data_IF_413755158069
#
_entry.id   IF_413755158069
#
_cell.length_a   1.000
_cell.length_b   1.000
_cell.length_c   1.000
_cell.angle_alpha   90.00
_cell.angle_beta   90.00
_cell.angle_gamma   90.00
#
_symmetry.space_group_name_H-M   'P 1'
#
loop_
_entity.id
_entity.type
_entity.pdbx_description
1 polymer ?
#
# COMPACT_ATOMS: atom_id res chain seq x y z
N UNK A 1 -1.02 -0.54 16.80
CA UNK A 1 -2.46 0.61 16.94
C UNK A 1 -3.06 -0.25 15.70
N UNK A 2 -4.26 0.65 15.81
CA UNK A 2 -5.36 0.19 14.82
C UNK A 2 -5.50 1.46 14.18
N UNK A 3 -6.20 1.02 12.79
CA UNK A 3 -6.45 2.02 11.58
C UNK A 3 -7.87 1.57 11.05
N UNK A 4 -8.73 2.76 10.96
CA UNK A 4 -9.89 1.91 10.15
C UNK A 4 -10.05 3.20 8.94
N UNK A 5 -10.52 2.47 7.91
CA UNK A 5 -10.53 3.58 6.68
C UNK A 5 -11.93 3.50 5.99
N UNK A 6 -12.48 4.28 5.43
CA UNK A 6 -13.61 4.27 4.18
C UNK A 6 -14.85 4.08 5.80
N UNK A 7 -14.79 5.09 6.87
CA UNK A 7 -15.85 4.67 7.62
C UNK A 7 -17.35 5.31 7.25
N UNK A 8 -17.16 6.11 6.26
CA UNK A 8 -18.34 6.66 5.23
C UNK A 8 -18.54 6.17 3.85
N UNK A 9 -19.18 4.62 4.47
CA UNK A 9 -19.36 4.10 3.38
C UNK A 9 -19.92 4.49 1.93
N UNK A 10 -19.67 4.75 1.12
CA UNK A 10 -20.26 5.49 -0.30
C UNK A 10 -20.68 4.44 -1.34
N UNK A 11 -21.88 4.72 -1.47
CA UNK A 11 -22.43 3.65 -2.88
C UNK A 11 -22.04 4.18 -4.29
N UNK A 12 -21.30 4.23 -5.16
CA UNK A 12 -21.46 4.97 -6.36
C UNK A 12 -22.07 4.79 -7.47
N UNK A 13 -23.10 5.15 -7.86
CA UNK A 13 -23.68 4.55 -8.90
C UNK A 13 -23.11 5.45 -9.99
N UNK A 14 -21.98 4.14 -10.83
CA UNK A 14 -22.02 5.12 -12.31
C UNK A 14 -22.68 5.24 -12.92
N UNK A 15 -22.74 6.35 -13.94
CA UNK A 15 -24.00 6.79 -14.89
C UNK A 15 -23.87 5.99 -16.36
N UNK A 16 -25.09 5.12 -16.38
CA UNK A 16 -25.36 4.82 -17.73
C UNK A 16 -24.80 6.06 -19.21
N UNK A 17 -24.02 5.95 -19.93
CA UNK A 17 -23.83 6.99 -21.20
C UNK A 17 -24.10 6.07 -22.22
N UNK A 18 -24.84 6.14 -23.53
CA UNK A 18 -24.90 5.67 -24.65
C UNK A 18 -23.85 6.09 -25.83
N UNK A 19 -22.96 5.44 -26.36
CA UNK A 19 -21.91 5.52 -27.35
C UNK A 19 -21.98 4.83 -27.98
N UNK A 20 -22.79 5.02 -29.51
CA UNK A 20 -23.17 4.81 -30.85
C UNK A 20 -24.83 4.02 -30.57
N UNK A 21 -23.96 2.63 -30.83
CA UNK A 21 -25.07 1.77 -30.42
C UNK A 21 -25.02 0.97 -29.28
N UNK A 22 -23.78 0.96 -28.84
CA UNK A 22 -24.00 -0.01 -27.43
C UNK A 22 -24.27 0.67 -25.98
N UNK A 23 -24.71 0.31 -25.19
CA UNK A 23 -25.32 0.57 -23.62
C UNK A 23 -24.16 0.14 -22.76
N UNK A 24 -23.61 1.35 -22.47
CA UNK A 24 -22.62 0.84 -20.94
C UNK A 24 -23.62 0.84 -19.73
N UNK A 25 -23.66 -0.02 -19.18
CA UNK A 25 -24.14 -0.38 -17.93
C UNK A 25 -23.37 0.34 -16.81
N UNK A 26 -24.72 0.50 -15.93
CA UNK A 26 -24.17 1.50 -14.47
C UNK A 26 -23.59 0.55 -13.49
N UNK A 27 -22.40 0.97 -13.44
CA UNK A 27 -21.89 -0.60 -12.37
C UNK A 27 -22.47 0.34 -11.11
N UNK A 28 -22.43 -0.54 -9.99
CA UNK A 28 -22.30 -0.04 -8.43
C UNK A 28 -21.40 -0.42 -7.70
N UNK A 29 -20.47 0.88 -7.25
CA UNK A 29 -19.28 0.89 -6.36
C UNK A 29 -19.29 1.22 -5.13
N UNK A 30 -19.33 -0.09 -4.47
CA UNK A 30 -19.52 -0.07 -3.13
C UNK A 30 -18.34 0.45 -2.13
N UNK A 31 -18.19 1.81 -1.55
CA UNK A 31 -16.84 1.63 -0.49
C UNK A 31 -17.67 0.86 0.65
N UNK A 32 -16.97 -0.14 1.90
CA UNK A 32 -16.68 -0.32 3.19
C UNK A 32 -15.56 -0.33 3.44
N UNK A 33 -15.87 0.40 4.65
CA UNK A 33 -15.28 0.31 6.13
C UNK A 33 -14.27 -0.67 6.09
N UNK A 34 -13.25 -0.59 6.18
CA UNK A 34 -11.86 -1.68 6.10
C UNK A 34 -11.40 -1.46 7.69
N UNK A 35 -11.05 -2.44 8.47
CA UNK A 35 -10.28 -2.18 10.05
C UNK A 35 -8.51 -3.00 9.51
N UNK A 36 -7.63 -2.26 10.06
CA UNK A 36 -6.91 -2.72 9.92
C UNK A 36 -5.90 -2.68 11.21
N UNK A 37 -5.15 -3.56 11.74
CA UNK A 37 -4.69 -3.93 13.09
C UNK A 37 -3.11 -3.93 12.74
N UNK A 38 -2.54 -3.00 13.83
CA UNK A 38 -0.57 -3.07 13.18
C UNK A 38 -0.26 -3.33 14.61
N UNK A 39 1.24 -4.07 14.77
CA UNK A 39 2.17 -3.99 16.04
C UNK A 39 3.51 -3.77 15.25
N UNK A 40 3.91 -3.42 15.51
CA UNK A 40 5.72 -2.75 15.57
C UNK A 40 6.44 -2.43 17.25
N UNK A 41 7.45 -2.39 16.76
CA UNK A 41 8.52 -2.14 17.76
C UNK A 41 9.95 -1.06 16.52
N UNK A 42 9.87 -0.21 17.83
CA UNK A 42 11.48 0.76 17.32
C UNK A 42 12.20 0.63 18.74
N UNK A 43 13.62 0.63 17.49
CA UNK A 43 14.48 0.13 18.24
C UNK A 43 15.56 1.39 18.33
N UNK A 44 16.83 1.44 18.62
CA UNK A 44 17.80 2.34 18.40
C UNK A 44 18.31 2.53 16.58
N UNK A 45 18.29 1.36 16.36
CA UNK A 45 19.08 0.84 15.25
C UNK A 45 17.99 0.80 14.27
N UNK A 46 16.70 -0.36 14.53
CA UNK A 46 16.54 -0.60 13.55
C UNK A 46 14.59 -0.93 14.39
N UNK A 47 13.90 -0.83 13.17
CA UNK A 47 12.19 -0.61 13.68
C UNK A 47 11.54 -1.47 12.84
N UNK A 48 10.37 -2.41 13.44
CA UNK A 48 10.12 -3.35 12.72
C UNK A 48 8.30 -3.24 12.93
N UNK A 49 7.90 -3.18 11.88
CA UNK A 49 6.34 -3.05 11.61
C UNK A 49 5.54 -4.18 10.97
N UNK A 50 4.17 -4.72 11.24
CA UNK A 50 3.03 -5.79 10.76
C UNK A 50 1.93 -4.66 10.92
N UNK A 51 1.46 -5.09 9.61
CA UNK A 51 -0.26 -4.68 9.87
C UNK A 51 -0.79 -5.85 8.98
N UNK A 52 -1.89 -6.18 9.70
CA UNK A 52 -2.95 -6.74 9.37
C UNK A 52 -4.34 -5.82 9.22
N UNK A 53 -5.35 -6.68 7.71
CA UNK A 53 -6.20 -6.09 7.59
C UNK A 53 -7.79 -7.31 7.95
N UNK A 54 -8.30 -6.80 8.84
CA UNK A 54 -9.03 -7.87 9.67
C UNK A 54 -10.30 -8.39 8.95
N UNK A 55 -10.75 -7.54 7.74
CA UNK A 55 -12.18 -7.56 7.11
C UNK A 55 -11.72 -7.19 5.60
N UNK A 56 -12.25 -8.25 4.66
CA UNK A 56 -12.03 -8.04 3.62
C UNK A 56 -12.93 -6.79 2.61
N UNK A 57 -12.18 -5.95 2.32
CA UNK A 57 -12.49 -4.84 1.21
C UNK A 57 -13.36 -4.94 0.54
N UNK A 58 -14.54 -5.31 0.14
CA UNK A 58 -15.43 -5.89 -1.28
C UNK A 58 -15.67 -4.24 -1.79
N UNK A 59 -15.58 -4.71 -3.27
CA UNK A 59 -15.37 -3.01 -3.66
C UNK A 59 -16.91 -3.13 -5.14
N UNK A 60 -17.01 -4.36 -5.41
CA UNK A 60 -18.06 -4.37 -6.20
C UNK A 60 -19.01 -5.35 -5.55
N UNK A 61 -20.71 -5.06 -6.00
CA UNK A 61 -21.29 -6.18 -5.73
C UNK A 61 -21.95 -7.82 -6.30
N UNK A 62 -21.46 -7.51 -7.71
CA UNK A 62 -21.39 -8.41 -8.91
C UNK A 62 -20.17 -9.21 -8.79
N UNK A 63 -18.57 -8.75 -8.43
CA UNK A 63 -17.69 -9.35 -8.77
C UNK A 63 -16.61 -9.81 -7.20
N UNK A 64 -16.53 -11.00 -6.86
CA UNK A 64 -15.68 -11.39 -6.07
C UNK A 64 -14.03 -10.95 -5.75
N UNK A 65 -14.17 -9.92 -6.10
CA UNK A 65 -12.82 -8.82 -5.68
C UNK A 65 -12.32 -8.32 -4.50
N UNK A 66 -12.87 -9.35 -3.38
CA UNK A 66 -12.22 -9.12 -2.44
C UNK A 66 -10.85 -8.74 -2.05
N UNK A 67 -10.61 -7.78 -1.28
CA UNK A 67 -9.07 -7.60 -0.86
C UNK A 67 -8.92 -7.57 0.49
N UNK A 68 -7.95 -8.41 0.82
CA UNK A 68 -7.26 -8.75 2.20
C UNK A 68 -6.17 -7.99 2.42
N UNK A 69 -4.92 -7.31 2.90
CA UNK A 69 -3.36 -7.41 2.86
C UNK A 69 -3.31 -7.44 4.08
N UNK A 70 -1.76 -7.99 4.03
CA UNK A 70 -1.14 -8.31 5.15
C UNK A 70 0.16 -7.46 4.15
N UNK A 71 0.95 -6.69 5.47
CA UNK A 71 2.01 -5.67 5.14
C UNK A 71 3.34 -6.34 6.53
N UNK A 72 4.49 -6.74 6.10
CA UNK A 72 5.46 -6.89 7.21
C UNK A 72 6.65 -5.24 6.58
N UNK A 73 7.45 -4.95 7.50
CA UNK A 73 8.47 -4.33 6.83
C UNK A 73 9.14 -3.74 8.22
N UNK A 74 10.75 -3.37 7.78
CA UNK A 74 11.60 -2.96 8.53
C UNK A 74 12.58 -1.89 7.82
N UNK A 75 13.29 -1.42 8.74
CA UNK A 75 13.96 -0.54 8.36
C UNK A 75 15.12 -0.39 9.88
N UNK A 76 16.59 -0.53 8.84
CA UNK A 76 17.78 -0.41 9.52
C UNK A 76 18.82 0.82 9.70
N UNK A 77 18.86 1.54 10.46
CA UNK A 77 19.49 3.20 10.69
C UNK A 77 21.00 2.68 10.76
N UNK A 78 21.55 3.39 9.71
CA UNK A 78 23.40 3.23 10.16
C UNK A 78 23.74 4.54 10.10
N UNK A 79 24.30 4.58 11.47
CA UNK A 79 24.73 5.84 11.16
C UNK A 79 24.32 7.32 11.99
N UNK A 80 22.76 7.07 11.73
CA UNK A 80 21.49 8.24 11.73
C UNK A 80 21.55 8.66 10.25
N UNK A 81 22.89 8.56 9.41
CA UNK A 81 23.02 9.19 7.99
C UNK A 81 22.72 8.42 6.98
N UNK A 82 22.05 6.96 7.10
CA UNK A 82 21.94 6.38 6.82
C UNK A 82 20.42 5.23 6.53
N UNK A 83 19.38 5.02 5.92
CA UNK A 83 18.16 4.03 5.99
C UNK A 83 17.93 3.33 5.12
N UNK A 84 17.49 1.62 5.50
CA UNK A 84 17.81 0.67 4.93
C UNK A 84 16.24 0.32 5.12
N UNK A 85 15.22 0.04 4.02
CA UNK A 85 14.21 -0.16 4.22
C UNK A 85 13.99 -1.43 3.36
N UNK A 86 13.47 -2.18 3.67
CA UNK A 86 12.55 -3.41 2.98
C UNK A 86 11.71 -4.21 3.80
N UNK A 87 10.69 -4.27 2.50
CA UNK A 87 9.08 -4.80 3.35
C UNK A 87 8.38 -5.99 2.11
N UNK A 88 7.47 -6.34 2.58
CA UNK A 88 6.97 -7.37 1.72
C UNK A 88 5.23 -7.49 2.10
N UNK A 89 4.61 -7.13 1.03
CA UNK A 89 2.88 -6.81 1.23
C UNK A 89 2.08 -8.05 0.20
N UNK A 90 1.28 -8.62 0.89
CA UNK A 90 0.15 -9.71 0.12
C UNK A 90 -0.94 -9.48 0.01
N UNK A 91 -1.73 -10.01 -1.17
CA UNK A 91 -3.23 -9.72 -0.60
C UNK A 91 -3.11 -11.36 -0.40
N UNK A 92 -3.94 -11.04 0.54
CA UNK A 92 -4.65 -12.93 0.92
C UNK A 92 -5.82 -13.28 0.26
N UNK A 93 -6.77 -12.02 -0.08
CA UNK A 93 -8.07 -12.48 -0.67
C UNK A 93 -8.05 -13.10 -1.93
N UNK A 94 -7.00 -12.81 -2.43
CA UNK A 94 -7.37 -13.21 -3.76
C UNK A 94 -6.50 -14.74 -3.95
N UNK A 95 -6.10 -15.67 -3.96
CA UNK A 95 -5.57 -16.81 -3.96
C UNK A 95 -4.44 -17.49 -4.95
N UNK A 96 -4.79 -16.38 -5.89
CA UNK A 96 -3.76 -16.11 -6.59
C UNK A 96 -2.86 -14.77 -6.81
N UNK A 97 -3.03 -14.21 -6.21
CA UNK A 97 -1.99 -12.56 -5.99
C UNK A 97 -0.43 -12.81 -5.77
N UNK A 98 0.65 -12.38 -6.53
CA UNK A 98 1.60 -12.66 -5.95
C UNK A 98 2.21 -11.64 -5.00
N UNK A 99 2.86 -12.02 -3.76
CA UNK A 99 3.34 -11.21 -3.14
C UNK A 99 4.30 -9.81 -3.72
N UNK A 100 4.31 -8.62 -3.06
CA UNK A 100 4.98 -7.93 -3.56
C UNK A 100 6.12 -7.54 -2.78
N UNK A 101 7.48 -7.64 -2.95
CA UNK A 101 8.22 -7.10 -2.30
C UNK A 101 8.72 -5.42 -2.36
N UNK A 102 9.00 -4.91 -1.44
CA UNK A 102 9.82 -3.50 -1.60
C UNK A 102 10.92 -3.87 -1.10
N UNK A 103 11.67 -2.57 -1.07
CA UNK A 103 13.45 -2.72 -1.01
C UNK A 103 13.56 -1.12 -0.88
N UNK A 104 13.96 0.17 -0.09
CA UNK A 104 14.46 1.35 0.02
C UNK A 104 15.85 1.40 0.40
N UNK A 105 16.25 2.76 0.41
CA UNK A 105 17.66 3.42 0.84
C UNK A 105 17.41 4.87 0.64
N UNK A 106 17.66 5.42 1.89
CA UNK A 106 17.40 6.70 2.08
C UNK A 106 18.88 7.32 2.89
N UNK A 107 19.34 8.18 2.13
CA UNK A 107 20.78 8.77 2.96
C UNK A 107 20.40 10.39 3.49
N UNK A 108 20.71 10.59 4.32
CA UNK A 108 20.63 12.29 4.58
C UNK A 108 21.62 12.47 5.91
N UNK A 109 22.92 12.91 5.29
CA UNK A 109 23.95 13.58 5.35
C UNK A 109 24.32 14.84 6.64
N UNK A 110 24.21 14.75 7.90
CA UNK A 110 23.83 15.74 8.31
C UNK A 110 22.48 16.53 8.68
N UNK A 111 21.34 15.66 7.82
CA UNK A 111 20.21 16.43 7.65
C UNK A 111 20.30 17.73 6.79
N UNK A 112 20.90 17.99 6.30
CA UNK A 112 21.20 18.90 5.17
C UNK A 112 20.20 18.47 3.66
N UNK A 113 20.75 17.06 3.32
CA UNK A 113 20.01 16.32 2.47
C UNK A 113 19.66 15.30 2.59
N UNK A 114 18.18 15.07 1.82
CA UNK A 114 17.89 13.89 2.10
C UNK A 114 17.58 13.53 0.59
N UNK A 115 18.06 12.11 0.47
CA UNK A 115 17.69 11.08 -0.74
C UNK A 115 17.41 9.81 -0.51
N UNK A 116 16.25 10.06 -1.14
CA UNK A 116 15.29 8.33 -1.05
C UNK A 116 15.39 7.56 -2.75
N UNK A 117 15.87 6.46 -2.57
CA UNK A 117 15.57 5.50 -3.58
C UNK A 117 14.21 4.36 -3.11
N UNK A 118 13.66 3.91 -3.80
CA UNK A 118 12.72 2.98 -3.40
C UNK A 118 12.44 2.15 -4.89
N UNK A 119 12.02 0.71 -4.80
CA UNK A 119 11.96 0.37 -5.54
C UNK A 119 10.93 -0.83 -4.90
N UNK A 120 10.09 -1.66 -5.69
CA UNK A 120 8.94 -2.53 -5.80
C UNK A 120 8.89 -3.47 -6.97
N UNK A 121 8.99 -4.55 -6.77
CA UNK A 121 8.56 -5.65 -7.48
C UNK A 121 7.28 -6.51 -6.89
N UNK A 122 6.94 -6.80 -7.70
CA UNK A 122 5.60 -7.59 -7.38
C UNK A 122 5.44 -9.03 -8.56
N UNK A 123 5.52 -8.24 -10.23
CA UNK A 123 5.62 -9.78 -10.83
C UNK A 123 6.38 -8.65 -12.46
N UNK A 124 6.08 -9.51 -13.48
CA UNK A 124 6.91 -9.20 -14.36
C UNK A 124 6.35 -7.99 -15.19
N UNK A 125 4.81 -7.70 -14.77
CA UNK A 125 4.09 -6.90 -15.45
C UNK A 125 3.78 -5.96 -13.97
N UNK A 126 3.85 -5.75 -12.86
CA UNK A 126 3.68 -4.46 -11.84
C UNK A 126 5.17 -4.33 -11.16
N UNK A 127 6.34 -3.90 -11.33
CA UNK A 127 7.60 -3.24 -11.47
C UNK A 127 7.41 -1.70 -11.20
N UNK A 128 8.00 -0.86 -10.02
CA UNK A 128 8.09 0.05 -10.02
C UNK A 128 9.42 0.73 -9.13
N UNK A 129 10.15 2.16 -9.61
CA UNK A 129 11.08 2.49 -8.70
C UNK A 129 10.89 3.77 -8.48
N UNK A 130 11.21 4.48 -7.48
CA UNK A 130 10.65 6.05 -7.07
C UNK A 130 12.56 6.50 -6.57
N UNK A 131 12.57 7.87 -6.73
CA UNK A 131 13.69 9.04 -6.68
C UNK A 131 13.38 9.84 -6.23
N UNK A 132 13.39 10.33 -4.57
CA UNK A 132 13.12 11.74 -4.17
C UNK A 132 14.22 12.34 -3.43
N UNK A 133 14.46 13.49 -3.63
CA UNK A 133 15.68 14.63 -3.35
C UNK A 133 14.85 15.32 -2.53
N UNK A 134 15.47 16.20 -1.38
CA UNK A 134 14.78 17.45 -0.89
C UNK A 134 16.85 17.63 0.06
N UNK A 135 16.66 19.46 -0.08
CA UNK A 135 17.72 19.84 0.30
C UNK A 135 17.02 20.67 1.07
N UNK A 136 17.64 21.46 2.33
CA UNK A 136 17.21 22.11 3.18
C UNK A 136 18.42 23.08 3.31
N UNK A 137 17.84 23.94 3.47
CA UNK A 137 19.00 25.41 2.90
C UNK A 137 18.35 26.42 4.16
#
# INVERSE_FOLDING_TARGET
>A
GISAKNLIGRDVKTKSFQYNTDTIQSYEYSMRPVYTVGAGIVADYFTMSVDYDLNEEKRFSSFDDNTQMIRAGFEIDILRQMALRGGYMKNLARSNDEGTITAGIGLSPLKLIELDIAARYTNENAMGASINFLATY
#
